data_IF_859113677322
#
_entry.id   IF_859113677322
#
_cell.length_a   1.000
_cell.length_b   1.000
_cell.length_c   1.000
_cell.angle_alpha   90.00
_cell.angle_beta   90.00
_cell.angle_gamma   90.00
#
_symmetry.space_group_name_H-M   'P 1'
#
loop_
_entity.id
_entity.type
_entity.pdbx_description
1 polymer ?
#
# COMPACT_ATOMS: atom_id res chain seq x y z
N UNK A 1 7.88 29.06 -6.78
CA UNK A 1 8.77 27.86 -7.20
C UNK A 1 8.34 27.21 -8.49
N UNK A 2 9.25 26.98 -9.38
CA UNK A 2 9.32 26.68 -10.53
C UNK A 2 8.75 25.10 -10.52
N UNK A 3 8.01 24.51 -11.75
CA UNK A 3 7.97 22.73 -11.81
C UNK A 3 9.56 22.62 -12.04
N UNK A 4 10.47 22.94 -12.40
CA UNK A 4 11.42 22.59 -12.44
C UNK A 4 12.82 22.40 -11.78
N UNK A 5 11.90 23.21 -10.56
CA UNK A 5 12.36 23.43 -9.01
C UNK A 5 11.96 22.24 -8.16
N UNK A 6 10.86 22.16 -8.44
CA UNK A 6 10.44 21.35 -7.50
C UNK A 6 10.83 19.56 -7.69
N UNK A 7 10.74 19.44 -9.26
CA UNK A 7 11.86 17.84 -10.04
C UNK A 7 12.65 17.83 -9.05
N UNK A 8 13.41 19.16 -9.53
CA UNK A 8 14.92 19.20 -8.84
C UNK A 8 15.49 18.11 -7.75
N UNK A 9 14.07 18.29 -6.15
CA UNK A 9 13.96 17.55 -5.37
C UNK A 9 14.14 16.01 -5.37
N UNK A 10 14.89 15.96 -4.53
CA UNK A 10 15.38 14.42 -4.60
C UNK A 10 14.17 13.42 -3.94
N UNK A 11 13.74 14.10 -2.91
CA UNK A 11 12.43 13.53 -2.39
C UNK A 11 11.27 13.18 -3.85
N UNK A 12 10.87 14.18 -4.43
CA UNK A 12 9.93 14.53 -5.20
C UNK A 12 10.08 13.17 -6.50
N UNK A 13 11.50 13.34 -6.52
CA UNK A 13 11.72 12.14 -7.93
C UNK A 13 11.53 10.95 -7.51
N UNK A 14 12.23 10.63 -6.08
CA UNK A 14 11.96 8.86 -5.57
C UNK A 14 10.45 8.91 -5.52
N UNK A 15 9.72 9.83 -4.85
CA UNK A 15 8.42 9.65 -4.84
C UNK A 15 7.27 9.67 -6.26
N UNK A 16 8.27 10.06 -7.07
CA UNK A 16 7.60 10.20 -8.93
C UNK A 16 7.74 8.57 -9.17
N UNK A 17 9.55 8.21 -9.28
CA UNK A 17 9.58 6.89 -9.31
C UNK A 17 8.62 5.61 -8.41
N UNK A 18 8.47 5.88 -7.17
CA UNK A 18 8.28 4.80 -6.21
C UNK A 18 6.21 4.76 -6.53
N UNK A 19 5.97 5.76 -6.98
CA UNK A 19 4.51 5.84 -7.51
C UNK A 19 4.06 5.14 -8.47
N UNK A 20 4.98 5.79 -9.93
CA UNK A 20 4.85 4.95 -10.94
C UNK A 20 4.38 3.35 -11.10
N UNK A 21 5.45 2.72 -10.28
CA UNK A 21 5.73 1.57 -10.29
C UNK A 21 4.53 0.93 -9.26
N UNK A 22 4.27 1.88 -8.23
CA UNK A 22 2.84 1.47 -7.54
C UNK A 22 1.39 1.72 -8.30
N UNK A 23 1.67 2.71 -9.15
CA UNK A 23 0.45 2.98 -10.25
C UNK A 23 0.18 1.94 -10.99
N UNK A 24 1.37 1.46 -11.76
CA UNK A 24 1.34 0.28 -12.67
C UNK A 24 0.49 -0.79 -11.47
N UNK A 25 1.17 -1.31 -10.77
CA UNK A 25 0.69 -2.79 -9.68
C UNK A 25 -1.05 -2.44 -9.36
N UNK A 26 -0.85 -1.14 -8.83
CA UNK A 26 -2.54 -0.69 -8.52
C UNK A 26 -3.48 -1.12 -9.40
N UNK A 27 -3.05 -0.69 -10.78
CA UNK A 27 -3.92 -0.39 -11.96
C UNK A 27 -4.45 -2.24 -11.98
N UNK A 28 -3.33 -2.84 -12.41
CA UNK A 28 -3.24 -4.63 -12.57
C UNK A 28 -4.13 -5.14 -11.36
N UNK A 29 -3.76 -5.04 -10.07
CA UNK A 29 -5.01 -5.62 -8.83
C UNK A 29 -6.17 -5.00 -9.31
N UNK A 30 -6.34 -3.66 -9.54
CA UNK A 30 -7.76 -3.02 -8.72
C UNK A 30 -8.31 -4.08 -10.19
N UNK A 31 -8.20 -3.49 -11.54
CA UNK A 31 -8.94 -4.46 -12.33
C UNK A 31 -9.68 -5.90 -12.43
N UNK A 32 -8.92 -7.22 -11.45
CA UNK A 32 -9.21 -8.40 -10.66
C UNK A 32 -10.03 -8.11 -9.47
N UNK A 33 -9.88 -7.33 -8.82
CA UNK A 33 -11.02 -6.09 -7.55
C UNK A 33 -12.00 -6.40 -7.81
N UNK A 34 -12.35 -5.36 -9.08
CA UNK A 34 -13.71 -4.89 -9.73
C UNK A 34 -14.09 -6.14 -10.24
N UNK A 35 -13.61 -6.96 -10.64
CA UNK A 35 -14.07 -8.04 -11.40
C UNK A 35 -14.90 -9.43 -10.48
N UNK A 36 -13.93 -9.31 -9.46
CA UNK A 36 -14.35 -10.09 -8.21
C UNK A 36 -15.51 -9.62 -7.28
N UNK A 37 -15.63 -8.56 -7.22
CA UNK A 37 -16.68 -7.72 -7.08
C UNK A 37 -15.93 -7.70 -5.07
N UNK A 38 -14.70 -7.20 -5.27
CA UNK A 38 -14.17 -7.15 -4.08
C UNK A 38 -13.40 -5.53 -3.11
N UNK A 39 -14.15 -4.54 -4.15
CA UNK A 39 -13.85 -2.89 -3.56
C UNK A 39 -13.56 -2.94 -2.23
N UNK A 40 -14.67 -3.22 -1.97
CA UNK A 40 -14.73 -2.71 -0.27
C UNK A 40 -13.64 -3.54 0.36
N UNK A 41 -13.64 -5.10 0.21
CA UNK A 41 -12.17 -5.85 0.88
C UNK A 41 -11.31 -4.92 0.36
N UNK A 42 -10.46 -4.73 -0.62
CA UNK A 42 -9.29 -3.40 -0.81
C UNK A 42 -9.27 -2.32 0.23
N UNK A 43 -10.20 -1.56 0.17
CA UNK A 43 -10.45 -0.78 1.19
C UNK A 43 -10.17 -0.78 2.81
N UNK A 44 -10.58 -2.15 2.93
CA UNK A 44 -10.23 -2.67 4.45
C UNK A 44 -9.24 -3.23 5.06
N UNK A 45 -8.62 -3.63 3.67
CA UNK A 45 -6.76 -4.00 3.66
C UNK A 45 -6.48 -2.44 3.94
N UNK A 46 -6.51 -1.49 3.01
CA UNK A 46 -5.67 -0.14 3.74
C UNK A 46 -5.57 0.17 5.09
N UNK A 47 -6.83 0.07 5.61
CA UNK A 47 -6.75 0.47 7.09
C UNK A 47 -5.88 -0.91 8.04
N UNK A 48 -6.41 -2.08 7.67
CA UNK A 48 -5.62 -3.10 7.81
C UNK A 48 -4.13 -2.84 8.22
N UNK A 49 -3.59 -2.51 6.97
CA UNK A 49 -1.92 -2.36 6.77
C UNK A 49 -1.59 -1.36 7.83
N UNK A 50 -2.11 -0.11 7.95
CA UNK A 50 -1.73 0.94 8.96
C UNK A 50 -1.80 0.46 10.20
N UNK A 51 -2.76 0.05 10.76
CA UNK A 51 -2.83 -0.63 12.03
C UNK A 51 -2.12 -1.57 12.49
N UNK A 52 -1.81 -2.81 11.76
CA UNK A 52 -0.61 -3.68 11.97
C UNK A 52 0.68 -3.32 11.76
N UNK A 53 0.65 -2.43 10.86
CA UNK A 53 2.30 -1.92 10.66
C UNK A 53 2.68 -1.43 12.17
N UNK A 54 1.60 -0.24 12.78
CA UNK A 54 1.77 0.18 14.17
C UNK A 54 1.93 -1.19 15.14
N UNK A 55 0.73 -1.77 15.38
CA UNK A 55 1.22 -2.79 15.80
C UNK A 55 2.76 -3.79 15.95
N UNK A 56 3.29 -4.13 14.39
CA UNK A 56 4.24 -4.46 14.61
C UNK A 56 5.43 -3.87 15.14
N UNK A 57 5.75 -1.95 14.65
CA UNK A 57 6.13 -1.39 15.19
C UNK A 57 6.33 -1.37 17.04
N UNK A 58 5.38 -1.98 17.36
CA UNK A 58 5.10 -2.35 18.73
C UNK A 58 5.67 -3.18 19.61
N UNK A 59 5.28 -4.46 18.69
CA UNK A 59 6.32 -5.32 18.67
C UNK A 59 7.73 -5.37 18.73
N UNK A 60 8.19 -4.15 18.38
CA UNK A 60 9.80 -4.25 17.98
C UNK A 60 10.39 -4.54 16.88
N UNK A 61 8.91 -4.84 15.25
CA UNK A 61 9.08 -5.45 14.55
C UNK A 61 9.52 -4.37 13.66
N UNK A 62 10.45 -4.91 12.33
CA UNK A 62 10.50 -3.99 11.27
C UNK A 62 8.47 -3.61 10.33
N UNK A 63 8.84 -2.55 10.14
CA UNK A 63 6.81 -1.68 9.95
C UNK A 63 6.29 -2.76 8.86
N UNK A 64 7.56 -2.69 7.68
CA UNK A 64 6.95 -3.87 6.95
C UNK A 64 6.32 -4.91 6.85
N UNK A 65 7.35 -5.67 7.38
CA UNK A 65 6.79 -6.68 8.17
C UNK A 65 5.53 -6.86 9.02
N UNK A 66 5.25 -6.19 9.73
CA UNK A 66 4.14 -5.93 10.14
C UNK A 66 2.71 -5.38 9.53
N UNK A 67 2.69 -4.47 8.37
CA UNK A 67 1.68 -4.02 7.44
C UNK A 67 1.96 -5.48 6.47
N UNK A 68 2.62 -6.17 5.66
CA UNK A 68 2.70 -7.31 5.08
C UNK A 68 1.71 -8.44 5.75
N UNK A 69 2.02 -8.96 7.46
CA UNK A 69 1.72 -9.65 7.82
C UNK A 69 -0.21 -9.73 8.02
N UNK A 70 -0.70 -8.47 8.71
CA UNK A 70 -1.25 -7.86 8.22
C UNK A 70 -2.51 -7.60 7.29
N UNK A 71 -2.23 -7.52 6.29
CA UNK A 71 -2.71 -7.29 5.22
C UNK A 71 -2.81 -8.87 4.77
N UNK A 72 -2.27 -9.97 4.29
CA UNK A 72 -2.29 -11.30 4.55
C UNK A 72 -3.14 -11.75 5.51
N UNK A 73 -3.03 -12.17 6.70
CA UNK A 73 -3.79 -12.23 7.88
C UNK A 73 -5.12 -11.84 7.52
N UNK A 74 -5.79 -10.65 7.01
CA UNK A 74 -6.69 -9.99 6.85
C UNK A 74 -7.32 -10.57 5.61
N UNK A 75 -6.89 -10.37 4.31
CA UNK A 75 -6.94 -10.78 2.78
C UNK A 75 -7.22 -12.12 3.19
N UNK A 76 -6.93 -13.46 4.17
CA UNK A 76 -7.09 -14.85 4.05
C UNK A 76 -8.56 -14.72 5.18
N UNK A 77 -8.49 -13.87 6.17
CA UNK A 77 -10.06 -14.27 6.95
C UNK A 77 -11.12 -13.78 6.13
N UNK A 78 -11.09 -12.37 5.21
CA UNK A 78 -12.09 -12.38 4.27
C UNK A 78 -12.59 -13.29 3.01
N UNK A 79 -11.28 -13.94 2.53
CA UNK A 79 -11.34 -14.71 1.68
C UNK A 79 -11.33 -16.39 1.53
N UNK A 80 -11.51 -16.45 3.03
CA UNK A 80 -12.17 -18.01 3.27
C UNK A 80 -13.80 -17.74 4.13
#
# INVERSE_FOLDING_TARGET
>A
MGLTQMLGLEFMRNAFIAGGFIAVAAGLVGYFVVLRNQVFTADAIGHTAFTGSLGGLLAGLNVLVGAFASCVAVALAIGT
#
